data_IF_682477124109
#
_entry.id   IF_682477124109
#
_cell.length_a   1.000
_cell.length_b   1.000
_cell.length_c   1.000
_cell.angle_alpha   90.00
_cell.angle_beta   90.00
_cell.angle_gamma   90.00
#
_symmetry.space_group_name_H-M   'P 1'
#
loop_
_entity.id
_entity.type
_entity.pdbx_description
1 polymer ?
#
# COMPACT_ATOMS: atom_id res chain seq x y z
N UNK A 1 -16.07 -12.13 -1.89
CA UNK A 1 -15.65 -10.83 -2.27
C UNK A 1 -15.21 -10.63 -3.65
N UNK A 2 -13.21 -11.51 -3.73
CA UNK A 2 -12.91 -11.46 -5.21
C UNK A 2 -13.68 -11.86 -6.12
N UNK A 3 -14.46 -13.14 -5.84
CA UNK A 3 -15.12 -13.56 -6.85
C UNK A 3 -16.49 -13.13 -7.88
N UNK A 4 -17.03 -11.86 -6.70
CA UNK A 4 -18.19 -11.13 -6.90
C UNK A 4 -17.91 -10.14 -7.26
N UNK A 5 -16.63 -9.90 -7.28
CA UNK A 5 -15.60 -8.63 -8.14
C UNK A 5 -15.15 -9.04 -9.39
N UNK A 6 -15.75 -10.43 -9.98
CA UNK A 6 -15.19 -10.77 -11.04
C UNK A 6 -13.73 -10.89 -11.38
N UNK A 7 -12.58 -11.13 -10.34
CA UNK A 7 -11.28 -11.29 -10.09
C UNK A 7 -10.80 -12.74 -9.19
N UNK A 8 -12.17 -13.68 -9.74
CA UNK A 8 -12.02 -14.87 -9.11
C UNK A 8 -10.24 -15.87 -9.44
N UNK A 9 -9.78 -14.93 -10.43
CA UNK A 9 -8.35 -16.39 -10.58
C UNK A 9 -7.38 -15.17 -10.17
N UNK A 10 -7.65 -14.26 -9.40
CA UNK A 10 -6.83 -12.97 -8.92
C UNK A 10 -6.19 -12.13 -9.88
N UNK A 11 -4.89 -11.55 -9.38
CA UNK A 11 -4.20 -10.32 -10.23
C UNK A 11 -2.94 -10.36 -9.92
N UNK A 12 -1.91 -9.73 -10.63
CA UNK A 12 -0.73 -8.98 -10.50
C UNK A 12 -0.70 -7.80 -10.07
N UNK A 13 -0.29 -6.87 -8.51
CA UNK A 13 -0.05 -5.65 -8.53
C UNK A 13 1.31 -5.50 -7.52
N UNK A 14 1.94 -3.94 -7.80
CA UNK A 14 2.87 -3.87 -7.21
C UNK A 14 2.59 -3.19 -5.82
N UNK A 15 3.78 -3.39 -4.60
CA UNK A 15 3.62 -3.43 -3.22
C UNK A 15 5.02 -2.40 -3.14
N UNK A 16 4.58 -0.82 -3.26
CA UNK A 16 5.93 0.21 -3.35
C UNK A 16 5.92 0.31 -1.55
N UNK A 17 6.92 -0.19 -0.83
CA UNK A 17 7.62 0.11 0.39
C UNK A 17 8.61 0.82 0.96
N UNK A 18 8.42 1.74 1.69
CA UNK A 18 9.38 2.96 2.26
C UNK A 18 10.25 2.78 3.26
N UNK A 19 11.29 2.89 3.78
CA UNK A 19 12.26 2.18 4.27
C UNK A 19 11.89 1.31 5.82
N UNK A 20 11.09 2.48 6.73
CA UNK A 20 10.97 1.67 8.07
C UNK A 20 10.53 0.32 8.38
N UNK A 21 10.52 -0.72 9.03
CA UNK A 21 10.86 -1.98 9.48
C UNK A 21 9.05 -2.34 9.43
N UNK A 22 8.23 -1.61 9.88
CA UNK A 22 6.74 -1.94 9.86
C UNK A 22 6.25 -1.79 8.11
N UNK A 23 7.13 -1.49 7.50
CA UNK A 23 5.95 -1.24 6.40
C UNK A 23 6.74 -2.23 5.21
N UNK A 24 8.07 -2.65 5.58
CA UNK A 24 9.07 -3.77 5.04
C UNK A 24 9.05 -5.49 5.17
N UNK A 25 8.61 -5.36 6.76
CA UNK A 25 8.58 -6.38 7.33
C UNK A 25 7.11 -6.85 7.28
N UNK A 26 6.01 -5.84 7.37
CA UNK A 26 4.55 -6.32 7.09
C UNK A 26 4.20 -6.53 5.73
N UNK A 27 5.26 -5.90 4.85
CA UNK A 27 4.88 -5.76 3.60
C UNK A 27 4.73 -7.36 3.21
N UNK A 28 6.13 -8.17 3.65
CA UNK A 28 6.66 -9.57 3.13
C UNK A 28 5.68 -10.27 4.21
N UNK A 29 4.88 -10.25 5.14
CA UNK A 29 3.73 -10.74 5.67
C UNK A 29 2.23 -10.71 4.97
N UNK A 30 1.99 -9.31 4.25
CA UNK A 30 0.77 -8.95 3.44
C UNK A 30 1.24 -9.86 2.20
N UNK A 31 2.04 -9.75 1.53
CA UNK A 31 2.21 -10.20 0.04
C UNK A 31 2.12 -11.40 0.31
N UNK A 32 2.51 -12.82 1.24
CA UNK A 32 2.42 -14.00 1.36
C UNK A 32 1.39 -14.53 1.89
N UNK A 33 0.24 -13.67 2.59
CA UNK A 33 -1.00 -13.73 2.96
C UNK A 33 -1.90 -13.45 1.96
N UNK A 34 -1.73 -12.76 0.65
CA UNK A 34 -2.52 -11.93 -0.55
C UNK A 34 -2.15 -13.27 -1.46
N UNK A 35 -0.96 -13.52 -1.52
CA UNK A 35 -0.85 -14.69 -2.25
C UNK A 35 -1.84 -15.72 -2.16
N UNK A 36 -2.50 -16.52 -0.94
CA UNK A 36 -2.80 -17.10 -0.70
C UNK A 36 -4.14 -17.63 -1.51
N UNK A 37 -4.90 -15.98 -1.64
CA UNK A 37 -6.50 -15.88 -2.48
C UNK A 37 -6.21 -15.40 -3.82
N UNK A 38 -4.69 -15.36 -4.39
CA UNK A 38 -4.73 -15.28 -6.22
C UNK A 38 -4.21 -14.02 -6.41
N UNK A 39 -3.71 -12.85 -5.02
CA UNK A 39 -3.08 -11.77 -5.37
C UNK A 39 -1.58 -11.60 -4.91
N UNK A 40 -0.67 -11.99 -6.47
CA UNK A 40 0.54 -11.98 -6.81
C UNK A 40 1.32 -10.28 -6.38
N UNK A 41 1.69 -10.10 -5.36
CA UNK A 41 1.98 -8.63 -5.21
C UNK A 41 3.87 -8.78 -5.34
N UNK A 42 4.02 -7.93 -6.11
CA UNK A 42 5.56 -7.71 -6.49
C UNK A 42 6.25 -6.71 -5.65
N UNK A 43 7.17 -6.94 -4.34
CA UNK A 43 7.54 -5.96 -3.66
C UNK A 43 8.34 -5.08 -4.39
N UNK A 44 8.29 -3.74 -4.36
CA UNK A 44 9.61 -2.97 -4.86
C UNK A 44 9.88 -1.89 -3.69
N UNK A 45 10.76 -1.81 -2.74
CA UNK A 45 11.43 -1.09 -2.35
C UNK A 45 11.36 0.16 -2.61
N UNK A 46 11.32 1.34 -1.74
CA UNK A 46 12.01 2.44 -2.05
C UNK A 46 11.98 3.57 -0.87
N UNK A 47 13.31 4.45 -1.54
CA UNK A 47 13.28 5.24 0.07
C UNK A 47 12.81 6.40 -0.38
N UNK A 48 12.46 6.82 1.10
CA UNK A 48 11.80 8.06 1.76
C UNK A 48 11.14 9.09 0.71
N UNK A 49 12.12 9.28 0.16
CA UNK A 49 12.43 10.61 -1.01
C UNK A 49 11.65 9.89 -2.03
N UNK A 50 11.75 9.18 -2.79
CA UNK A 50 11.00 8.71 -3.70
C UNK A 50 9.80 8.54 -3.43
N UNK A 51 9.44 7.59 -2.33
CA UNK A 51 8.00 7.32 -1.52
C UNK A 51 7.45 8.75 -1.37
N UNK A 52 7.67 9.58 -1.32
CA UNK A 52 7.06 11.12 -1.16
C UNK A 52 7.18 11.89 -2.62
N UNK A 53 7.46 11.36 -3.95
CA UNK A 53 7.52 11.95 -4.94
C UNK A 53 6.59 10.83 -5.34
N UNK A 54 6.56 9.82 -5.12
CA UNK A 54 5.90 8.64 -6.91
C UNK A 54 4.34 8.57 -6.10
N UNK A 55 4.40 8.16 -3.91
CA UNK A 55 3.87 7.45 -3.60
C UNK A 55 2.84 8.43 -2.92
N UNK A 56 3.36 9.15 -2.62
CA UNK A 56 2.39 10.27 -1.49
C UNK A 56 1.74 11.97 -2.34
N UNK A 57 2.87 11.74 -2.87
CA UNK A 57 2.80 13.24 -4.09
C UNK A 57 1.36 12.73 -5.62
N UNK A 58 2.25 12.13 -6.55
CA UNK A 58 2.10 11.49 -7.66
C UNK A 58 0.92 10.42 -7.67
N UNK A 59 0.69 9.77 -6.42
CA UNK A 59 -0.46 8.79 -6.37
C UNK A 59 -0.21 7.25 -6.95
N UNK A 60 1.17 7.43 -8.05
CA UNK A 60 1.59 6.30 -8.39
C UNK A 60 2.23 5.24 -7.67
N UNK A 61 1.17 4.27 -7.22
CA UNK A 61 0.89 2.38 -6.58
C UNK A 61 -0.08 1.88 -6.36
N UNK A 62 0.28 0.74 -6.88
CA UNK A 62 -1.40 -0.12 -6.88
C UNK A 62 -1.71 -0.21 -4.87
N UNK A 63 -0.40 -0.69 -4.34
CA UNK A 63 -0.49 -0.69 -3.16
C UNK A 63 0.53 -0.22 -2.35
N UNK A 64 0.65 0.57 -1.03
CA UNK A 64 1.56 0.99 0.01
C UNK A 64 1.28 0.59 1.81
N UNK A 65 2.51 0.50 2.18
CA UNK A 65 2.10 0.59 3.79
C UNK A 65 2.90 1.61 4.48
N UNK A 66 2.09 2.74 5.42
CA UNK A 66 2.73 3.84 6.04
C UNK A 66 1.60 3.96 6.95
N UNK A 67 2.42 3.93 8.47
CA UNK A 67 1.71 4.21 9.37
C UNK A 67 1.22 5.39 10.10
N UNK A 68 0.37 5.62 10.24
CA UNK A 68 -0.06 6.98 10.70
C UNK A 68 0.12 7.24 12.68
N UNK A 69 0.97 7.67 13.13
CA UNK A 69 1.13 8.27 14.32
C UNK A 69 0.38 9.18 15.30
N UNK A 70 -0.93 9.80 14.98
CA UNK A 70 -0.84 10.71 15.74
C UNK A 70 -2.36 11.19 16.39
N UNK A 71 -2.13 11.39 17.50
CA UNK A 71 -3.45 11.61 18.10
C UNK A 71 -4.59 12.84 17.41
N UNK A 72 -4.08 13.64 17.32
CA UNK A 72 -4.58 15.29 16.43
C UNK A 72 -5.13 14.99 15.18
N UNK A 73 -4.97 13.82 14.28
CA UNK A 73 -4.50 14.18 13.12
C UNK A 73 -5.76 13.58 12.16
N UNK A 74 -7.47 13.36 13.74
CA UNK A 74 -8.24 12.67 12.55
C UNK A 74 -9.05 13.57 11.50
N UNK A 75 -8.54 15.45 11.35
CA UNK A 75 -8.79 15.96 10.29
C UNK A 75 -8.27 15.54 8.93
N UNK A 76 -7.22 15.01 8.99
CA UNK A 76 -6.59 14.43 7.45
C UNK A 76 -7.41 13.20 7.08
N UNK A 77 -7.99 12.46 7.53
CA UNK A 77 -9.25 12.14 6.64
C UNK A 77 -10.52 12.93 5.86
N UNK A 78 -10.33 13.95 6.60
CA UNK A 78 -11.57 14.72 5.88
C UNK A 78 -10.91 15.61 4.50
N UNK A 79 -9.86 15.66 4.42
CA UNK A 79 -8.86 16.37 3.37
C UNK A 79 -9.25 15.83 2.19
N UNK A 80 -9.78 16.66 0.87
CA UNK A 80 -9.96 15.58 -0.07
C UNK A 80 -8.71 15.62 -1.01
N UNK A 81 -8.05 16.16 -0.40
CA UNK A 81 -6.41 16.01 -1.77
C UNK A 81 -5.37 15.66 -0.71
N UNK A 82 -5.43 14.59 0.18
CA UNK A 82 -5.08 13.70 0.82
C UNK A 82 -4.66 12.58 0.17
N UNK A 83 -3.87 12.07 0.30
CA UNK A 83 -3.75 10.68 -0.64
C UNK A 83 -3.94 9.57 -0.23
N UNK A 84 -5.50 9.26 0.87
CA UNK A 84 -6.45 8.50 0.47
C UNK A 84 -6.78 8.71 -0.39
N UNK A 85 -7.47 7.02 -1.18
CA UNK A 85 -8.56 7.34 -2.08
C UNK A 85 -9.29 5.80 -1.80
#
# INVERSE_FOLDING_TARGET
>A
LLKEAGLENGFKATLKLPPPPYARLGGEIIASQLRNVGIDLQIVPVEWAQWLDQVFTKKDYDLTIVSHTEPNDIDIYSRKDYYFN
#
